data_IF_677576052046
#
_entry.id   IF_677576052046
#
_cell.length_a   1.000
_cell.length_b   1.000
_cell.length_c   1.000
_cell.angle_alpha   90.00
_cell.angle_beta   90.00
_cell.angle_gamma   90.00
#
_symmetry.space_group_name_H-M   'P 1'
#
loop_
_entity.id
_entity.type
_entity.pdbx_description
1 polymer ?
#
# COMPACT_ATOMS: atom_id res chain seq x y z
N UNK A 1 12.33 -11.65 20.30
CA UNK A 1 13.09 -12.78 19.41
C UNK A 1 12.12 -13.21 18.26
N UNK A 2 11.96 -11.74 17.17
CA UNK A 2 10.74 -12.45 15.82
C UNK A 2 11.76 -13.48 15.38
N UNK A 3 10.96 -14.82 15.47
CA UNK A 3 11.46 -15.98 14.24
C UNK A 3 10.70 -15.72 13.00
N UNK A 4 11.44 -15.22 12.15
CA UNK A 4 11.30 -14.50 10.44
C UNK A 4 11.67 -15.95 10.22
N UNK A 5 10.25 -16.46 9.71
CA UNK A 5 10.59 -17.33 8.36
C UNK A 5 11.22 -16.82 6.85
N UNK A 6 12.39 -17.21 7.15
CA UNK A 6 13.05 -16.86 5.77
C UNK A 6 13.40 -18.58 5.38
N UNK A 7 12.35 -19.04 4.25
CA UNK A 7 12.56 -19.70 3.57
C UNK A 7 13.12 -19.77 2.14
N UNK A 8 14.45 -19.81 1.77
CA UNK A 8 14.71 -20.64 0.69
C UNK A 8 14.99 -19.46 -0.60
N UNK A 9 16.13 -18.90 -1.00
CA UNK A 9 16.45 -18.70 -2.03
C UNK A 9 17.56 -19.44 -1.93
N UNK A 10 17.87 -20.43 -2.94
CA UNK A 10 18.86 -21.19 -3.39
C UNK A 10 19.63 -20.13 -4.47
N UNK A 11 20.24 -19.73 -4.56
CA UNK A 11 21.69 -19.33 -5.38
C UNK A 11 21.74 -20.21 -6.33
N UNK A 12 21.30 -19.59 -7.77
CA UNK A 12 22.08 -20.37 -8.81
C UNK A 12 22.86 -19.59 -9.78
N UNK A 13 23.85 -19.35 -10.00
CA UNK A 13 24.63 -18.48 -10.87
C UNK A 13 24.59 -18.75 -11.97
N UNK A 14 23.96 -17.99 -13.13
CA UNK A 14 24.64 -17.66 -14.04
C UNK A 14 24.20 -16.38 -14.98
N UNK A 15 25.30 -15.88 -15.58
CA UNK A 15 24.69 -14.72 -17.01
C UNK A 15 24.77 -13.39 -16.66
N UNK A 16 25.45 -12.40 -15.94
CA UNK A 16 25.40 -11.07 -16.90
C UNK A 16 25.51 -9.73 -15.98
N UNK A 17 25.94 -8.89 -16.50
CA UNK A 17 26.98 -8.19 -15.27
C UNK A 17 25.62 -7.00 -15.52
N UNK A 18 24.43 -7.21 -16.41
CA UNK A 18 23.07 -6.40 -15.78
C UNK A 18 22.24 -6.68 -14.36
N UNK A 19 22.95 -7.91 -13.60
CA UNK A 19 22.12 -8.54 -12.14
C UNK A 19 22.39 -7.53 -11.38
N UNK A 20 23.36 -7.14 -11.03
CA UNK A 20 24.18 -6.47 -9.80
C UNK A 20 23.20 -5.23 -9.30
N UNK A 21 22.72 -4.49 -10.22
CA UNK A 21 22.19 -3.02 -9.79
C UNK A 21 20.57 -3.52 -9.14
N UNK A 22 19.96 -4.14 -10.72
CA UNK A 22 18.26 -4.14 -10.05
C UNK A 22 18.53 -4.85 -8.26
N UNK A 23 19.61 -5.71 -7.68
CA UNK A 23 19.54 -6.00 -6.43
C UNK A 23 19.17 -5.50 -5.25
N UNK A 24 19.94 -3.81 -5.48
CA UNK A 24 20.01 -2.90 -4.35
C UNK A 24 18.71 -2.12 -4.24
N UNK A 25 18.30 -2.26 -5.39
CA UNK A 25 16.60 -1.51 -5.37
C UNK A 25 15.47 -2.26 -4.43
N UNK A 26 15.76 -3.39 -5.12
CA UNK A 26 14.96 -4.92 -4.81
C UNK A 26 15.16 -5.01 -2.89
N UNK A 27 16.64 -5.18 -2.58
CA UNK A 27 16.77 -5.20 -1.13
C UNK A 27 16.12 -4.46 -0.67
N UNK A 28 16.53 -2.97 -1.01
CA UNK A 28 15.92 -1.53 0.06
C UNK A 28 14.22 -1.83 -0.53
N UNK A 29 13.39 -2.30 -1.29
CA UNK A 29 11.86 -2.38 -1.54
C UNK A 29 11.32 -3.39 -0.24
N UNK A 30 11.92 -4.52 -0.07
CA UNK A 30 12.01 -5.56 0.93
C UNK A 30 12.30 -4.93 2.51
N UNK A 31 13.32 -4.30 2.49
CA UNK A 31 13.24 -3.69 3.42
C UNK A 31 11.93 -3.01 4.34
N UNK A 32 11.56 -1.95 3.75
CA UNK A 32 10.69 -0.85 3.77
C UNK A 32 9.18 -1.93 3.68
N UNK A 33 9.39 -3.10 2.56
CA UNK A 33 8.01 -3.81 2.94
C UNK A 33 7.70 -4.67 4.59
N UNK A 34 9.38 -5.21 4.65
CA UNK A 34 8.71 -6.37 5.87
C UNK A 34 9.14 -4.93 6.98
N UNK A 35 9.05 -3.62 7.10
CA UNK A 35 9.21 -3.04 7.88
C UNK A 35 8.05 -2.32 8.03
N UNK A 36 6.91 -2.36 7.21
CA UNK A 36 5.97 -1.64 6.98
C UNK A 36 5.13 -0.24 6.88
N UNK A 37 6.15 0.47 7.34
CA UNK A 37 6.25 1.72 7.54
C UNK A 37 7.12 2.60 6.86
N UNK A 38 6.88 3.83 6.66
CA UNK A 38 7.76 4.85 6.23
C UNK A 38 8.54 6.08 7.02
N UNK A 39 9.57 6.13 6.90
CA UNK A 39 9.94 7.36 7.75
C UNK A 39 10.29 8.91 6.93
N UNK A 40 10.56 8.63 5.84
CA UNK A 40 10.51 9.71 4.59
C UNK A 40 9.04 9.99 4.46
N UNK A 41 8.65 11.25 3.62
CA UNK A 41 7.64 11.91 3.21
C UNK A 41 6.85 10.73 1.95
N UNK A 42 7.78 10.49 0.98
CA UNK A 42 7.77 9.61 -0.14
C UNK A 42 8.88 8.98 -0.78
N UNK A 43 8.79 8.11 -1.21
CA UNK A 43 9.96 6.96 -1.92
C UNK A 43 9.60 7.06 -3.21
N UNK A 44 10.38 7.09 -4.47
CA UNK A 44 10.24 6.37 -5.68
C UNK A 44 11.09 5.20 -5.89
N UNK A 45 10.36 4.13 -6.70
CA UNK A 45 11.34 3.12 -7.35
C UNK A 45 11.00 2.97 -8.60
N UNK A 46 11.92 2.75 -9.27
CA UNK A 46 12.03 2.01 -10.64
C UNK A 46 12.33 0.86 -10.76
N UNK A 47 11.52 -0.07 -11.59
CA UNK A 47 11.75 -1.54 -10.76
C UNK A 47 11.54 -2.56 -12.21
N UNK A 48 12.32 -3.59 -12.56
CA UNK A 48 12.24 -4.40 -13.68
C UNK A 48 12.96 -5.22 -13.21
N UNK A 49 11.80 -6.50 -12.85
CA UNK A 49 11.93 -8.04 -12.59
C UNK A 49 12.25 -8.52 -13.73
N UNK A 50 12.46 -9.84 -13.58
CA UNK A 50 12.49 -10.86 -14.71
C UNK A 50 11.81 -11.99 -14.13
N UNK A 51 12.08 -12.15 -12.75
CA UNK A 51 11.95 -13.47 -12.22
C UNK A 51 10.19 -13.44 -11.72
N UNK A 52 9.77 -14.86 -11.99
CA UNK A 52 8.56 -15.54 -11.57
C UNK A 52 8.78 -15.77 -10.07
N UNK A 53 7.62 -14.58 -9.66
CA UNK A 53 7.91 -14.53 -7.96
C UNK A 53 6.08 -14.20 -7.75
N UNK A 54 5.69 -15.36 -6.55
CA UNK A 54 4.86 -15.19 -6.54
C UNK A 54 4.77 -14.18 -4.69
N UNK A 55 3.94 -13.16 -5.07
CA UNK A 55 4.44 -12.34 -3.43
C UNK A 55 3.10 -13.18 -2.43
N UNK A 56 3.76 -13.18 -0.91
CA UNK A 56 2.54 -13.49 -0.68
C UNK A 56 1.50 -12.10 0.09
N UNK A 57 0.92 -12.52 0.33
CA UNK A 57 -0.48 -11.46 0.36
C UNK A 57 0.11 -10.55 2.11
N UNK A 58 0.40 -9.28 2.24
CA UNK A 58 0.92 -8.41 2.58
C UNK A 58 -0.01 -7.11 2.95
N UNK A 59 0.11 -6.45 4.05
CA UNK A 59 -0.10 -4.99 3.92
C UNK A 59 1.02 -4.01 4.35
N UNK A 60 0.80 -2.75 4.19
CA UNK A 60 1.59 -1.48 4.96
C UNK A 60 1.26 -0.24 5.51
N UNK A 61 1.37 0.24 6.32
CA UNK A 61 0.99 1.33 6.73
C UNK A 61 1.01 2.73 6.00
N UNK A 62 1.58 2.77 4.91
CA UNK A 62 1.79 3.36 3.58
C UNK A 62 0.83 3.34 2.47
N UNK A 63 0.89 4.48 1.48
CA UNK A 63 -0.23 3.72 0.54
C UNK A 63 1.32 3.69 -0.80
N UNK A 64 0.48 3.47 -1.38
CA UNK A 64 1.42 2.63 -2.79
C UNK A 64 0.33 3.26 -4.09
N UNK A 65 1.50 3.78 -4.75
CA UNK A 65 0.91 3.97 -6.36
C UNK A 65 2.15 3.36 -6.94
N UNK A 66 1.37 2.62 -7.49
CA UNK A 66 2.04 1.87 -9.28
C UNK A 66 1.70 2.05 -10.47
N UNK A 67 2.59 2.08 -11.05
CA UNK A 67 2.00 2.48 -12.80
C UNK A 67 3.20 1.19 -13.38
N UNK A 68 1.93 0.09 -13.52
CA UNK A 68 2.85 -0.94 -14.84
C UNK A 68 2.97 -0.24 -16.03
N UNK A 69 4.59 -0.65 -16.48
CA UNK A 69 5.27 0.34 -17.72
C UNK A 69 5.02 -0.99 -18.90
N UNK A 70 5.16 -2.28 -18.51
CA UNK A 70 5.22 -3.44 -18.97
C UNK A 70 5.04 -4.51 -18.14
N UNK A 71 4.72 -5.76 -18.64
CA UNK A 71 4.33 -6.80 -17.95
C UNK A 71 3.15 -7.95 -17.69
N UNK A 72 2.97 -8.95 -18.05
CA UNK A 72 2.17 -9.60 -17.71
C UNK A 72 1.96 -10.24 -16.00
N UNK A 73 0.93 -9.41 -15.23
CA UNK A 73 1.32 -9.42 -13.75
C UNK A 73 -0.57 -9.50 -13.45
N UNK A 74 -0.85 -10.16 -12.84
CA UNK A 74 -2.05 -10.16 -11.60
C UNK A 74 -1.91 -9.81 -10.59
N UNK A 75 -2.61 -8.30 -10.35
CA UNK A 75 -2.79 -7.58 -8.91
C UNK A 75 -3.71 -7.82 -7.80
N UNK A 76 -3.88 -8.00 -6.88
CA UNK A 76 -4.85 -8.05 -6.09
C UNK A 76 -4.84 -7.52 -4.97
N UNK A 77 -5.97 -6.75 -4.53
CA UNK A 77 -6.32 -5.67 -3.47
C UNK A 77 -7.37 -6.28 -2.96
N UNK A 78 -7.31 -6.35 -1.62
CA UNK A 78 -8.81 -6.90 -0.80
C UNK A 78 -9.56 -7.75 -1.75
N UNK A 79 -9.17 -9.03 -2.17
CA UNK A 79 -9.70 -10.00 -2.79
C UNK A 79 -9.96 -9.61 -3.87
N UNK A 80 -9.95 -8.45 -4.75
CA UNK A 80 -10.04 -8.06 -6.11
C UNK A 80 -8.83 -8.42 -6.91
N UNK A 81 -9.04 -9.40 -7.98
CA UNK A 81 -7.82 -9.39 -8.90
C UNK A 81 -7.90 -8.72 -10.46
N UNK A 82 -6.85 -7.66 -10.70
CA UNK A 82 -6.56 -7.34 -11.67
C UNK A 82 -5.35 -7.42 -12.76
N UNK A 83 -5.93 -8.21 -14.54
CA UNK A 83 -4.99 -8.28 -15.18
C UNK A 83 -4.52 -6.85 -15.60
N UNK A 84 -3.36 -6.71 -15.23
CA UNK A 84 -2.64 -4.88 -15.81
C UNK A 84 -2.32 -5.33 -16.90
N UNK A 85 -2.59 -4.08 -17.77
CA UNK A 85 -1.73 -3.58 -18.68
C UNK A 85 -0.78 -2.69 -18.91
N UNK A 86 -0.20 -2.45 -20.03
CA UNK A 86 1.01 -0.92 -19.42
C UNK A 86 0.25 0.09 -19.77
N UNK A 87 0.61 1.25 -18.99
CA UNK A 87 -0.06 2.19 -18.39
C UNK A 87 -0.82 1.86 -17.10
N UNK A 88 -1.59 1.01 -16.44
CA UNK A 88 -2.64 1.01 -15.54
C UNK A 88 -1.93 1.34 -14.51
N UNK A 89 -2.84 2.27 -13.72
CA UNK A 89 -1.93 3.10 -12.21
C UNK A 89 -2.79 2.30 -11.10
N UNK A 90 -2.20 1.24 -10.29
CA UNK A 90 -2.56 0.18 -9.49
C UNK A 90 -2.55 1.63 -8.34
N UNK A 91 -3.71 2.27 -7.52
CA UNK A 91 -3.78 2.56 -5.98
C UNK A 91 -4.16 1.00 -4.89
N UNK A 92 -2.71 1.25 -4.00
CA UNK A 92 -2.99 0.44 -2.73
C UNK A 92 -2.88 1.45 -1.67
N UNK A 93 -4.32 1.70 -0.90
CA UNK A 93 -4.31 2.62 0.25
C UNK A 93 -3.50 1.86 1.50
N UNK A 94 -3.28 2.81 2.62
CA UNK A 94 -2.61 2.04 3.84
C UNK A 94 -3.32 1.05 4.34
N UNK A 95 -2.68 0.11 4.79
CA UNK A 95 -3.52 -1.32 5.28
C UNK A 95 -4.83 -2.09 4.84
N UNK A 96 -4.22 -1.83 3.01
CA UNK A 96 -5.31 -2.69 2.23
C UNK A 96 -4.26 -3.64 1.69
N UNK A 97 -4.57 -4.85 2.12
CA UNK A 97 -4.15 -6.29 1.57
C UNK A 97 -3.96 -6.69 0.13
N UNK A 98 -3.23 -6.68 0.01
CA UNK A 98 -2.63 -6.86 -1.70
C UNK A 98 -1.57 -8.42 -1.75
N UNK A 99 -1.55 -8.74 -3.11
CA UNK A 99 -0.63 -9.66 -3.54
C UNK A 99 -0.32 -9.16 -4.97
N UNK A 100 0.93 -9.72 -5.16
CA UNK A 100 1.48 -9.94 -6.59
C UNK A 100 1.89 -11.01 -7.50
N UNK A 101 1.26 -11.53 -8.34
CA UNK A 101 1.52 -12.57 -8.97
C UNK A 101 2.11 -12.24 -10.71
N UNK A 102 3.05 -12.49 -11.06
CA UNK A 102 4.34 -12.38 -12.44
C UNK A 102 3.96 -13.57 -13.47
N UNK A 103 3.64 -13.41 -14.21
CA UNK A 103 3.35 -14.37 -15.45
C UNK A 103 4.55 -14.22 -16.20
N UNK A 104 5.52 -15.68 -15.97
CA UNK A 104 6.31 -16.15 -16.72
C UNK A 104 7.49 -15.93 -17.56
N UNK A 105 6.92 -15.21 -18.56
CA UNK A 105 7.72 -14.69 -19.79
C UNK A 105 7.86 -13.07 -20.30
N UNK A 106 7.16 -11.88 -19.50
CA UNK A 106 7.42 -11.03 -20.06
C UNK A 106 8.19 -10.28 -18.18
N UNK A 107 9.03 -9.58 -18.57
CA UNK A 107 9.81 -8.65 -17.51
C UNK A 107 8.52 -7.98 -17.20
N UNK A 108 8.68 -7.64 -15.81
CA UNK A 108 7.69 -6.41 -14.96
C UNK A 108 8.31 -5.30 -14.25
N UNK A 109 7.97 -4.42 -15.33
CA UNK A 109 8.56 -3.06 -15.60
C UNK A 109 7.76 -1.85 -15.39
N UNK A 110 8.12 -1.00 -13.62
CA UNK A 110 7.17 -0.41 -13.26
C UNK A 110 8.11 0.46 -12.33
N UNK A 111 7.01 1.60 -12.52
CA UNK A 111 7.44 3.01 -11.22
C UNK A 111 6.43 2.84 -9.61
N UNK A 112 7.40 2.42 -8.29
CA UNK A 112 6.72 2.53 -7.87
C UNK A 112 6.96 3.52 -6.68
N UNK A 113 5.35 4.78 -5.90
CA UNK A 113 5.62 5.42 -4.90
C UNK A 113 5.00 4.67 -3.70
N UNK A 114 5.91 4.84 -2.80
CA UNK A 114 5.57 4.76 -1.36
C UNK A 114 5.47 6.51 -0.76
N UNK A 115 4.31 6.76 -0.02
CA UNK A 115 3.65 7.75 0.22
C UNK A 115 3.02 7.66 1.92
N UNK A 116 3.99 8.27 2.95
CA UNK A 116 3.57 8.00 4.02
C UNK A 116 2.25 8.97 4.26
N UNK A 117 1.52 8.49 5.33
CA UNK A 117 0.26 8.73 5.74
C UNK A 117 0.45 10.08 6.27
N UNK A 118 -0.68 11.09 5.40
CA UNK A 118 -0.14 13.32 6.04
C UNK A 118 0.27 13.28 5.07
N UNK A 119 1.58 13.01 4.37
CA UNK A 119 2.15 13.45 3.00
C UNK A 119 1.52 14.38 2.03
N UNK A 120 0.21 13.99 1.68
CA UNK A 120 -0.29 14.20 0.46
C UNK A 120 -1.43 15.60 1.54
N UNK A 121 -2.13 15.06 3.01
CA UNK A 121 -3.15 16.00 3.52
C UNK A 121 -2.40 17.06 3.73
N UNK A 122 -1.32 17.78 3.79
CA UNK A 122 0.05 19.14 4.01
C UNK A 122 -0.77 19.77 2.76
N UNK A 123 -0.71 18.91 1.42
CA UNK A 123 -2.01 20.27 0.59
C UNK A 123 -3.29 19.88 -0.14
N UNK A 124 -3.74 19.87 1.13
CA UNK A 124 -4.92 19.83 1.18
C UNK A 124 -5.61 21.35 1.37
N UNK A 125 -6.73 21.92 0.28
CA UNK A 125 -7.25 22.71 0.61
C UNK A 125 -9.11 22.75 0.12
N UNK A 126 -9.89 23.85 0.57
CA UNK A 126 -10.86 24.30 0.09
C UNK A 126 -11.13 24.02 -1.14
N UNK A 127 -10.69 23.43 -2.20
CA UNK A 127 -11.04 23.36 -3.87
C UNK A 127 -10.12 22.34 -4.14
N UNK A 128 -9.33 21.70 -3.58
CA UNK A 128 -8.46 20.44 -4.36
C UNK A 128 -8.25 19.64 -2.85
N UNK A 129 -8.07 18.11 -3.17
CA UNK A 129 -7.24 17.20 -2.35
C UNK A 129 -6.62 16.20 -3.51
N UNK A 130 -5.23 16.25 -3.08
CA UNK A 130 -4.58 15.31 -3.84
C UNK A 130 -4.90 14.01 -3.22
N UNK A 131 -5.29 14.03 -2.22
CA UNK A 131 -6.15 12.09 -2.04
C UNK A 131 -7.29 11.71 -3.09
N UNK A 132 -7.92 12.54 -3.48
CA UNK A 132 -9.32 12.66 -4.44
C UNK A 132 -9.23 11.28 -4.85
N UNK A 133 -8.50 10.93 -5.88
CA UNK A 133 -8.33 9.57 -6.80
C UNK A 133 -8.22 8.47 -5.29
N UNK A 134 -7.36 8.19 -4.63
CA UNK A 134 -7.25 7.24 -3.50
C UNK A 134 -8.38 6.90 -2.87
N UNK A 135 -9.35 8.30 -2.33
CA UNK A 135 -10.35 8.10 -1.40
C UNK A 135 -11.73 7.26 -2.30
N UNK A 136 -11.67 8.33 -4.19
CA UNK A 136 -12.40 7.26 -4.87
C UNK A 136 -12.71 6.13 -5.27
N UNK A 137 -10.75 5.53 -4.98
CA UNK A 137 -10.91 4.28 -5.61
C UNK A 137 -10.85 3.56 -4.08
N UNK A 138 -11.12 4.07 -3.13
CA UNK A 138 -11.16 3.22 -1.78
C UNK A 138 -12.82 3.08 -1.75
N UNK A 139 -13.55 3.62 -2.05
CA UNK A 139 -14.99 4.16 -2.09
C UNK A 139 -15.70 3.23 -3.13
N UNK A 140 -15.23 3.55 -4.21
CA UNK A 140 -15.79 2.50 -5.66
C UNK A 140 -15.08 1.44 -5.23
N UNK A 141 -14.01 0.75 -4.59
CA UNK A 141 -13.79 -0.43 -4.54
C UNK A 141 -12.83 -0.98 -5.70
N UNK A 142 -12.35 0.12 -6.65
CA UNK A 142 -11.92 -0.10 -7.24
C UNK A 142 -10.16 0.48 -7.85
N UNK A 143 -9.37 -0.31 -7.42
CA UNK A 143 -7.86 0.15 -7.02
C UNK A 143 -6.93 0.32 -8.61
N UNK A 144 -7.25 -0.38 -9.76
CA UNK A 144 -6.91 0.00 -11.02
C UNK A 144 -7.34 0.98 -12.02
N UNK A 145 -6.85 2.31 -11.95
CA UNK A 145 -7.24 3.55 -13.05
C UNK A 145 -6.62 3.19 -14.43
N UNK A 146 -7.05 3.47 -15.04
CA UNK A 146 -6.84 3.43 -16.94
C UNK A 146 -6.74 4.13 -17.34
N UNK A 147 -5.84 5.14 -18.14
CA UNK A 147 -6.12 6.51 -18.36
C UNK A 147 -5.95 6.30 -20.17
N UNK A 148 -7.30 7.18 -20.34
CA UNK A 148 -7.22 7.36 -21.79
C UNK A 148 -6.13 8.20 -22.60
N UNK A 149 -6.00 7.82 -23.79
CA UNK A 149 -4.77 8.51 -24.61
C UNK A 149 -3.41 8.80 -23.50
N UNK A 150 -3.06 8.27 -22.72
CA UNK A 150 -2.21 8.30 -21.44
C UNK A 150 -0.88 9.03 -22.48
N UNK A 151 0.04 8.21 -23.70
CA UNK A 151 1.06 8.34 -24.58
C UNK A 151 0.91 10.09 -24.50
N UNK A 152 -0.20 10.54 -24.39
CA UNK A 152 -0.09 11.80 -25.24
C UNK A 152 -0.49 12.76 -24.05
N UNK A 153 -0.78 12.56 -22.79
CA UNK A 153 -1.22 13.02 -21.42
C UNK A 153 0.69 13.40 -20.87
N UNK A 154 -0.18 14.57 -20.34
CA UNK A 154 1.31 15.12 -19.20
C UNK A 154 1.91 14.11 -18.09
N UNK A 155 1.16 13.51 -17.80
CA UNK A 155 1.66 11.84 -17.03
C UNK A 155 2.70 11.26 -17.85
N UNK A 156 1.96 10.94 -19.04
CA UNK A 156 3.52 10.19 -19.64
C UNK A 156 4.95 10.65 -19.39
N UNK A 157 4.84 12.84 -19.66
CA UNK A 157 5.87 13.14 -19.57
C UNK A 157 6.74 13.00 -18.29
N UNK A 158 5.56 13.08 -17.17
CA UNK A 158 6.18 13.17 -16.10
C UNK A 158 7.05 11.86 -16.02
N UNK A 159 6.44 10.86 -16.10
CA UNK A 159 6.77 9.01 -15.83
C UNK A 159 8.03 9.16 -16.53
N UNK A 160 8.34 9.66 -17.91
CA UNK A 160 9.16 9.37 -18.52
C UNK A 160 10.78 9.85 -17.48
N UNK A 161 10.12 11.11 -17.40
CA UNK A 161 11.17 12.23 -16.77
C UNK A 161 11.59 11.55 -15.27
N UNK A 162 10.75 10.70 -14.55
CA UNK A 162 10.94 9.93 -13.17
C UNK A 162 11.97 8.73 -13.76
N UNK A 163 11.57 7.93 -14.77
CA UNK A 163 12.46 6.99 -15.20
C UNK A 163 13.47 7.20 -15.79
N UNK A 164 14.19 8.56 -16.46
CA UNK A 164 15.28 9.05 -16.71
C UNK A 164 16.21 8.93 -15.59
N UNK A 165 15.57 9.83 -14.65
CA UNK A 165 16.41 10.14 -13.10
C UNK A 165 16.62 8.64 -12.47
N UNK A 166 15.89 8.16 -12.18
CA UNK A 166 16.26 6.80 -11.55
C UNK A 166 16.70 5.47 -12.46
N UNK A 167 16.99 5.75 -13.90
CA UNK A 167 17.60 5.21 -13.89
C UNK A 167 19.19 5.65 -14.33
N UNK A 168 19.31 6.98 -14.44
CA UNK A 168 20.84 7.45 -13.86
C UNK A 168 21.30 6.80 -12.92
N UNK A 169 20.57 7.34 -11.14
CA UNK A 169 20.85 6.91 -10.34
C UNK A 169 21.31 5.07 -9.97
N UNK A 170 20.83 4.68 -11.22
CA UNK A 170 21.21 3.10 -10.81
C UNK A 170 21.85 2.80 -12.06
N UNK A 171 22.89 3.67 -12.81
CA UNK A 171 23.49 3.35 -13.89
C UNK A 171 24.24 4.11 -13.25
N UNK A 172 24.94 5.34 -12.20
CA UNK A 172 26.17 5.94 -11.96
C UNK A 172 27.25 4.41 -11.14
N UNK A 173 27.57 4.61 -11.95
CA UNK A 173 28.84 3.17 -11.49
C UNK A 173 29.83 4.25 -10.61
N UNK A 174 29.66 4.03 -9.32
CA UNK A 174 30.63 3.84 -7.92
C UNK A 174 31.93 5.17 -8.22
N UNK A 175 31.33 6.57 -8.21
CA UNK A 175 32.59 7.37 -8.40
C UNK A 175 32.01 8.77 -7.66
N UNK A 176 32.58 8.36 -6.02
CA UNK A 176 32.31 10.04 -5.86
C UNK A 176 31.54 11.52 -6.41
N UNK A 177 30.44 11.03 -7.46
CA UNK A 177 29.96 11.95 -8.02
C UNK A 177 28.22 12.50 -6.84
N UNK A 178 28.80 13.37 -6.49
CA UNK A 178 27.67 14.14 -5.87
C UNK A 178 26.15 13.95 -6.38
N UNK A 179 25.19 13.56 -5.66
CA UNK A 179 23.71 13.54 -6.20
C UNK A 179 23.41 14.77 -7.01
N UNK A 180 23.06 14.88 -7.77
CA UNK A 180 22.44 16.34 -8.54
C UNK A 180 21.95 16.90 -8.01
N UNK A 181 22.10 18.31 -7.97
CA UNK A 181 21.82 20.15 -6.53
C UNK A 181 20.61 18.98 -6.47
N UNK A 182 19.68 19.51 -5.25
CA UNK A 182 18.18 19.04 -5.39
C UNK A 182 17.77 18.12 -5.76
N UNK A 183 17.96 16.89 -6.04
CA UNK A 183 17.43 15.76 -7.14
C UNK A 183 16.23 15.22 -6.01
N UNK A 184 16.39 15.22 -4.48
CA UNK A 184 15.19 14.20 -4.22
C UNK A 184 14.06 15.31 -4.16
N UNK A 185 14.38 16.71 -4.16
CA UNK A 185 13.22 17.80 -3.82
C UNK A 185 12.57 17.51 -5.41
N UNK A 186 13.36 17.41 -6.39
CA UNK A 186 13.12 17.54 -7.90
C UNK A 186 11.67 16.44 -7.95
N UNK A 187 12.46 15.10 -7.20
CA UNK A 187 11.50 13.74 -7.46
C UNK A 187 9.97 13.70 -6.71
N UNK A 188 9.88 14.94 -5.43
CA UNK A 188 9.11 15.53 -5.01
C UNK A 188 8.25 16.01 -5.95
N UNK A 189 9.09 17.06 -6.25
CA UNK A 189 7.93 18.35 -7.26
C UNK A 189 7.31 17.65 -8.40
N UNK A 190 8.21 16.05 -9.32
CA UNK A 190 7.02 15.90 -10.34
C UNK A 190 6.27 14.71 -9.53
N UNK A 191 6.35 13.87 -8.43
CA UNK A 191 5.67 13.15 -7.84
C UNK A 191 4.07 13.96 -7.55
N UNK A 192 4.04 15.08 -6.81
CA UNK A 192 2.43 15.98 -6.62
C UNK A 192 2.58 16.61 -8.27
N UNK A 193 3.31 16.89 -8.89
CA UNK A 193 2.55 17.27 -10.80
C UNK A 193 2.09 15.69 -10.71
N UNK A 194 2.36 14.73 -11.09
CA UNK A 194 1.72 14.10 -10.93
C UNK A 194 0.16 13.11 -10.53
N UNK A 195 0.26 13.67 -9.31
CA UNK A 195 -0.42 13.73 -8.37
C UNK A 195 -1.72 14.61 -8.88
N UNK A 196 -1.46 16.04 -9.08
CA UNK A 196 -2.43 16.69 -9.61
C UNK A 196 -3.23 16.17 -10.99
N UNK A 197 -2.10 16.17 -12.15
CA UNK A 197 -2.69 15.35 -13.27
C UNK A 197 -3.61 14.39 -13.02
N UNK A 198 -3.10 13.13 -12.04
CA UNK A 198 -3.92 12.03 -12.10
C UNK A 198 -5.05 12.06 -11.36
N UNK A 199 -5.47 12.84 -11.01
CA UNK A 199 -6.76 13.75 -9.90
C UNK A 199 -7.34 14.62 -10.89
N UNK A 200 -6.56 15.49 -11.69
CA UNK A 200 -7.41 15.92 -13.37
C UNK A 200 -8.16 14.71 -14.04
N UNK A 201 -7.36 14.03 -14.50
CA UNK A 201 -7.71 13.07 -15.38
C UNK A 201 -9.16 12.23 -14.47
N UNK A 202 -9.05 11.59 -13.15
CA UNK A 202 -10.00 10.95 -12.50
C UNK A 202 -11.16 11.93 -12.65
N UNK A 203 -10.98 13.13 -12.05
CA UNK A 203 -12.60 14.06 -11.91
C UNK A 203 -12.76 14.41 -13.11
N UNK A 204 -12.33 14.38 -14.06
CA UNK A 204 -12.56 15.30 -15.69
C UNK A 204 -13.02 13.69 -16.79
N UNK A 205 -13.20 12.16 -15.93
CA UNK A 205 -13.69 11.49 -16.79
C UNK A 205 -13.00 10.94 -17.90
N UNK A 206 -11.43 11.56 -17.77
CA UNK A 206 -10.93 10.96 -18.65
C UNK A 206 -9.73 9.45 -18.34
N UNK A 207 -10.57 8.84 -17.62
CA UNK A 207 -10.17 7.43 -16.77
C UNK A 207 -11.22 6.75 -17.34
N UNK A 208 -10.65 5.38 -16.65
CA UNK A 208 -11.63 4.36 -16.54
C UNK A 208 -10.99 3.51 -15.03
N UNK A 209 -11.91 3.17 -14.40
CA UNK A 209 -11.73 2.10 -13.42
C UNK A 209 -11.84 1.29 -13.26
N UNK A 210 -10.96 0.49 -14.04
CA UNK A 210 -11.24 -1.37 -14.62
C UNK A 210 -11.88 -1.98 -13.48
N UNK A 211 -12.98 -2.67 -14.23
CA UNK A 211 -13.81 -3.70 -13.69
C UNK A 211 -13.17 -4.83 -13.62
N UNK A 212 -13.12 -5.59 -12.55
CA UNK A 212 -12.40 -6.83 -12.65
C UNK A 212 -13.79 -8.18 -12.29
N UNK A 213 -13.89 -9.04 -13.25
CA UNK A 213 -14.66 -10.41 -12.65
C UNK A 213 -13.79 -11.43 -11.69
N UNK A 214 -12.77 -11.07 -11.87
CA UNK A 214 -11.60 -12.13 -11.42
C UNK A 214 -11.92 -11.61 -9.56
N UNK A 215 -12.89 -12.04 -9.01
CA UNK A 215 -12.84 -11.92 -8.05
C UNK A 215 -13.69 -12.82 -7.22
N UNK A 216 -13.84 -13.02 -5.61
CA UNK A 216 -15.14 -13.82 -5.48
C UNK A 216 -16.02 -12.64 -4.53
N UNK A 217 -17.16 -12.60 -5.10
CA UNK A 217 -17.75 -11.49 -4.81
C UNK A 217 -18.44 -11.55 -3.13
N UNK A 218 -18.42 -12.72 -2.72
CA UNK A 218 -19.19 -13.27 -1.34
C UNK A 218 -17.60 -12.71 -0.49
N UNK A 219 -16.66 -12.90 -1.07
CA UNK A 219 -14.91 -12.95 0.02
C UNK A 219 -15.61 -11.16 0.46
N UNK A 220 -15.51 -10.36 -1.42
CA UNK A 220 -15.61 -8.85 -1.45
C UNK A 220 -16.89 -8.37 -0.22
N UNK A 221 -18.02 -9.08 -0.49
CA UNK A 221 -19.23 -8.83 0.70
C UNK A 221 -18.59 -8.37 2.01
N UNK A 222 -17.81 -9.54 2.30
CA UNK A 222 -17.52 -10.45 3.66
C UNK A 222 -16.88 -9.25 4.37
N UNK A 223 -15.78 -8.34 3.69
CA UNK A 223 -14.18 -7.74 3.32
C UNK A 223 -15.92 -6.46 3.93
N UNK A 224 -15.94 -5.81 3.04
CA UNK A 224 -16.86 -4.74 2.92
C UNK A 224 -17.97 -4.19 4.26
N UNK A 225 -18.10 -5.32 4.63
CA UNK A 225 -19.05 -5.40 5.81
C UNK A 225 -17.85 -5.47 7.44
N UNK A 226 -17.10 -6.58 7.13
CA UNK A 226 -15.95 -6.26 8.33
C UNK A 226 -15.36 -4.49 8.70
N UNK A 227 -14.94 -3.94 7.14
CA UNK A 227 -14.97 -2.65 7.16
C UNK A 227 -15.32 -1.78 7.94
N UNK A 228 -16.70 -1.78 7.91
CA UNK A 228 -17.68 -0.53 7.75
C UNK A 228 -18.47 -1.37 9.39
N UNK A 229 -18.25 -2.54 10.16
CA UNK A 229 -19.06 -2.88 11.36
C UNK A 229 -17.69 -3.09 11.96
N UNK A 230 -16.13 -2.89 11.82
CA UNK A 230 -15.14 -2.77 13.18
C UNK A 230 -15.33 -2.72 14.33
N UNK A 231 -16.15 -1.93 14.94
CA UNK A 231 -16.83 -1.47 16.35
C UNK A 231 -17.33 -2.31 16.43
N UNK A 232 -18.24 -3.14 15.82
CA UNK A 232 -19.52 -3.91 16.33
C UNK A 232 -18.98 -5.22 16.90
N UNK A 233 -19.93 -6.29 16.71
CA UNK A 233 -19.48 -7.90 17.32
C UNK A 233 -19.33 -8.60 15.84
N UNK A 234 -17.86 -8.75 15.81
CA UNK A 234 -17.77 -9.06 14.12
C UNK A 234 -16.97 -10.81 15.11
N UNK A 235 -18.27 -11.92 15.01
CA UNK A 235 -17.66 -13.48 15.29
C UNK A 235 -17.80 -14.00 13.75
N UNK A 236 -17.32 -14.89 13.69
CA UNK A 236 -17.21 -16.08 12.95
C UNK A 236 -19.07 -16.42 12.91
N UNK A 237 -19.83 -16.90 14.12
CA UNK A 237 -20.99 -17.22 13.85
C UNK A 237 -21.98 -15.91 13.02
N UNK A 238 -21.49 -14.58 13.46
CA UNK A 238 -22.60 -13.65 13.24
C UNK A 238 -22.37 -13.61 11.54
N UNK A 239 -21.20 -13.50 10.71
CA UNK A 239 -20.57 -13.35 9.81
C UNK A 239 -21.59 -14.62 8.63
N UNK A 240 -20.99 -15.80 9.55
CA UNK A 240 -21.47 -16.91 8.74
C UNK A 240 -23.20 -16.83 8.60
N UNK A 241 -24.24 -16.43 10.00
CA UNK A 241 -25.32 -16.12 9.52
C UNK A 241 -26.09 -15.00 8.58
N UNK A 242 -24.65 -13.84 8.94
CA UNK A 242 -25.49 -12.41 7.65
C UNK A 242 -25.25 -12.76 6.22
N UNK A 243 -24.31 -13.89 5.94
CA UNK A 243 -24.11 -14.01 4.60
C UNK A 243 -24.87 -15.58 4.44
N UNK A 244 -25.50 -15.88 4.96
CA UNK A 244 -25.91 -17.10 4.69
C UNK A 244 -24.90 -18.12 4.48
N UNK A 245 -24.05 -18.76 5.05
CA UNK A 245 -23.08 -19.45 4.66
C UNK A 245 -22.24 -20.41 5.80
N UNK A 246 -22.27 -21.78 5.68
CA UNK A 246 -21.51 -22.47 6.34
C UNK A 246 -19.95 -21.96 6.87
N UNK A 247 -19.62 -21.92 8.32
CA UNK A 247 -18.34 -21.36 9.07
C UNK A 247 -17.12 -21.50 7.75
N UNK A 248 -17.10 -23.18 7.81
CA UNK A 248 -16.41 -23.76 7.22
C UNK A 248 -15.64 -22.94 5.64
N UNK A 249 -16.72 -23.21 5.25
CA UNK A 249 -16.93 -22.44 3.46
C UNK A 249 -16.37 -21.51 3.59
N UNK A 250 -16.46 -20.35 4.33
CA UNK A 250 -16.72 -19.10 4.62
C UNK A 250 -15.15 -19.16 5.16
N UNK A 251 -14.56 -19.60 5.84
CA UNK A 251 -13.29 -19.43 6.46
C UNK A 251 -12.05 -20.18 5.35
N UNK A 252 -12.20 -20.92 4.59
CA UNK A 252 -11.55 -21.26 3.85
C UNK A 252 -11.85 -20.35 2.42
N UNK A 253 -12.97 -19.91 1.65
CA UNK A 253 -12.75 -19.07 0.46
C UNK A 253 -11.84 -17.42 0.81
N UNK A 254 -12.25 -17.17 2.55
CA UNK A 254 -11.79 -15.85 2.75
C UNK A 254 -10.16 -16.49 2.82
N UNK A 255 -9.25 -17.23 3.13
CA UNK A 255 -8.13 -17.62 3.48
C UNK A 255 -7.41 -17.80 1.85
N UNK A 256 -8.16 -18.07 1.16
CA UNK A 256 -7.97 -18.43 -0.38
C UNK A 256 -7.28 -17.39 -0.75
N UNK A 257 -8.36 -16.31 -0.65
CA UNK A 257 -8.55 -15.25 -1.29
C UNK A 257 -7.32 -14.22 -0.86
N UNK A 258 -7.42 -13.90 0.59
CA UNK A 258 -6.97 -12.47 1.27
C UNK A 258 -5.89 -13.39 1.29
N UNK A 259 -5.14 -14.32 1.97
CA UNK A 259 -4.30 -14.88 2.42
C UNK A 259 -4.24 -14.83 4.10
N UNK A 260 -5.27 -14.39 4.77
CA UNK A 260 -5.52 -14.02 5.86
C UNK A 260 -6.71 -14.98 6.70
N UNK A 261 -6.72 -15.65 7.78
CA UNK A 261 -7.75 -15.68 8.84
C UNK A 261 -8.89 -14.72 8.54
N UNK A 262 -10.08 -15.16 8.62
CA UNK A 262 -11.26 -13.74 9.33
C UNK A 262 -10.89 -13.12 10.54
N UNK A 263 -10.46 -14.03 11.33
CA UNK A 263 -10.48 -13.35 12.42
C UNK A 263 -8.74 -12.66 13.10
N UNK A 264 -8.09 -13.25 12.26
CA UNK A 264 -6.64 -12.19 11.94
C UNK A 264 -6.89 -10.97 11.01
N UNK A 265 -7.35 -10.80 9.87
CA UNK A 265 -8.01 -10.04 9.42
C UNK A 265 -8.72 -8.92 10.07
N UNK A 266 -9.99 -9.36 10.85
CA UNK A 266 -10.61 -8.30 11.96
C UNK A 266 -9.68 -7.42 13.14
N UNK A 267 -9.20 -8.20 13.47
CA UNK A 267 -8.09 -8.10 14.53
C UNK A 267 -6.83 -6.90 14.08
N UNK A 268 -6.60 -6.68 12.60
CA UNK A 268 -5.18 -5.74 12.11
C UNK A 268 -6.36 -5.17 11.80
N UNK A 269 -7.51 -4.93 11.12
CA UNK A 269 -8.39 -3.58 10.59
C UNK A 269 -8.74 -2.72 12.17
N UNK A 270 -8.86 -3.32 13.04
CA UNK A 270 -9.07 -2.52 14.68
C UNK A 270 -8.00 -2.43 15.10
N UNK A 271 -6.90 -2.89 14.82
CA UNK A 271 -5.59 -2.38 15.62
C UNK A 271 -4.88 -0.94 14.76
N UNK A 272 -5.41 -1.34 13.53
CA UNK A 272 -5.12 0.21 12.26
C UNK A 272 -6.12 1.52 12.64
N UNK A 273 -7.55 0.93 12.75
CA UNK A 273 -8.07 2.23 13.47
C UNK A 273 -7.90 2.56 14.55
N UNK A 274 -7.39 1.75 15.69
CA UNK A 274 -7.14 1.80 16.86
C UNK A 274 -5.91 3.15 17.22
N UNK A 275 -4.84 2.70 15.65
CA UNK A 275 -3.62 3.32 15.93
C UNK A 275 -4.31 5.10 15.50
N UNK A 276 -4.82 5.12 14.18
CA UNK A 276 -5.70 6.45 14.05
C UNK A 276 -6.07 6.99 15.15
N UNK A 277 -6.91 6.73 16.02
CA UNK A 277 -7.21 7.15 16.86
C UNK A 277 -6.24 7.43 17.89
N UNK A 278 -5.55 6.99 18.53
CA UNK A 278 -4.48 7.46 18.93
C UNK A 278 -3.55 8.39 18.67
N UNK A 279 -3.34 8.53 17.48
CA UNK A 279 -2.51 9.43 16.73
C UNK A 279 -3.58 11.21 17.17
N UNK A 280 -5.19 10.66 17.03
CA UNK A 280 -5.83 11.92 17.37
C UNK A 280 -6.05 12.55 18.76
N UNK A 281 -5.22 11.61 19.26
CA UNK A 281 -4.88 12.20 21.21
C UNK A 281 -5.94 11.55 22.01
N UNK A 282 -6.68 10.51 21.43
CA UNK A 282 -8.12 9.86 22.06
C UNK A 282 -7.53 9.20 23.46
N UNK A 283 -7.91 8.75 24.32
CA UNK A 283 -7.58 8.03 25.31
C UNK A 283 -7.50 6.52 25.13
N UNK A 284 -6.28 5.57 25.70
CA UNK A 284 -6.22 4.53 25.31
C UNK A 284 -7.41 3.65 25.98
N UNK A 285 -8.05 3.66 27.02
CA UNK A 285 -9.50 3.18 27.19
C UNK A 285 -10.17 3.38 26.21
N UNK A 286 -10.93 4.68 25.83
CA UNK A 286 -11.72 4.39 24.80
C UNK A 286 -11.62 4.40 23.60
N UNK A 287 -9.90 4.16 22.64
CA UNK A 287 -9.58 3.83 21.87
C UNK A 287 -10.02 2.43 21.96
N UNK A 288 -9.57 1.52 22.85
CA UNK A 288 -9.62 0.09 22.94
C UNK A 288 -11.05 -0.18 22.57
N UNK A 289 -11.86 0.39 23.29
CA UNK A 289 -13.79 0.02 23.22
C UNK A 289 -14.43 0.35 21.82
N UNK A 290 -13.89 1.92 21.32
CA UNK A 290 -13.96 2.40 20.19
C UNK A 290 -13.64 1.17 18.64
N UNK A 291 -12.77 0.22 18.82
CA UNK A 291 -11.84 -0.13 17.76
C UNK A 291 -12.55 -1.47 17.94
N UNK A 292 -13.99 -2.16 18.85
CA UNK A 292 -14.22 -2.87 19.05
C UNK A 292 -13.60 -3.93 19.73
N UNK A 293 -12.32 -3.93 20.77
CA UNK A 293 -12.45 -4.88 21.58
C UNK A 293 -12.61 -4.79 22.79
N UNK A 294 -12.59 -6.22 23.18
CA UNK A 294 -13.76 -5.80 24.67
C UNK A 294 -13.01 -5.63 26.09
N UNK A 295 -11.54 -5.85 26.21
CA UNK A 295 -10.62 -5.94 27.28
C UNK A 295 -9.28 -5.10 26.71
N UNK A 296 -8.84 -4.25 27.91
CA UNK A 296 -8.12 -3.44 27.24
C UNK A 296 -6.37 -4.21 27.44
N UNK A 297 -6.49 -5.08 28.07
CA UNK A 297 -5.45 -6.13 27.99
C UNK A 297 -5.01 -6.97 26.82
N UNK A 298 -5.99 -7.49 25.90
CA UNK A 298 -6.11 -8.30 24.87
C UNK A 298 -5.55 -7.11 23.97
N UNK A 299 -6.41 -6.26 23.62
CA UNK A 299 -6.08 -4.75 22.69
C UNK A 299 -4.38 -4.54 23.23
N UNK A 300 -4.36 -4.18 24.15
CA UNK A 300 -2.31 -3.74 24.62
C UNK A 300 -1.35 -4.69 23.97
N UNK A 301 -1.64 -5.90 24.42
CA UNK A 301 -0.84 -6.95 23.53
C UNK A 301 -0.68 -7.02 22.37
N UNK A 302 -1.79 -7.26 21.55
CA UNK A 302 -2.16 -7.16 19.78
C UNK A 302 -1.61 -6.11 19.63
N UNK A 303 -1.83 -4.84 20.26
CA UNK A 303 -1.27 -3.73 19.66
C UNK A 303 0.66 -3.85 19.56
N UNK A 304 0.94 -3.95 20.87
CA UNK A 304 2.60 -3.84 21.20
C UNK A 304 3.08 -5.36 20.12
N UNK A 305 1.94 -6.32 19.66
CA UNK A 305 2.45 -7.50 19.16
C UNK A 305 2.72 -7.09 17.22
N UNK A 306 1.87 -5.91 16.98
CA UNK A 306 1.87 -5.31 16.04
C UNK A 306 2.62 -4.40 15.45
N UNK A 307 2.66 -3.37 15.93
CA UNK A 307 3.34 -2.23 16.27
C UNK A 307 4.82 -2.46 17.03
N UNK A 308 5.12 -2.75 17.93
CA UNK A 308 6.23 -2.94 18.35
C UNK A 308 6.58 -2.01 19.53
N UNK A 309 5.32 -1.24 19.76
CA UNK A 309 5.29 -0.39 21.56
C UNK A 309 3.88 -0.61 22.12
N UNK A 310 4.03 -0.01 23.07
CA UNK A 310 2.50 -0.15 23.38
C UNK A 310 1.36 1.30 23.33
N UNK A 311 0.31 1.02 23.10
CA UNK A 311 -0.64 1.93 22.86
C UNK A 311 -0.26 3.36 23.50
N UNK A 312 -0.14 3.62 24.72
CA UNK A 312 0.17 4.60 25.67
C UNK A 312 1.61 5.17 25.33
N UNK A 313 2.15 4.61 24.70
CA UNK A 313 3.76 5.05 24.02
C UNK A 313 3.59 5.24 22.85
N UNK A 314 2.86 5.23 22.07
CA UNK A 314 2.68 5.47 20.31
C UNK A 314 1.53 6.79 20.60
N UNK A 315 0.63 7.15 21.71
CA UNK A 315 0.00 8.19 21.85
C UNK A 315 0.73 9.59 22.38
N UNK A 316 1.76 8.86 23.35
CA UNK A 316 2.95 10.29 23.81
C UNK A 316 3.50 10.88 22.46
N UNK A 317 3.96 9.77 21.66
CA UNK A 317 5.07 9.99 20.98
C UNK A 317 4.32 10.97 19.40
N UNK A 318 3.52 11.60 19.33
CA UNK A 318 2.44 11.91 18.62
C UNK A 318 1.90 13.49 19.30
N UNK A 319 1.56 13.48 20.77
CA UNK A 319 2.12 14.71 21.28
C UNK A 319 2.55 15.18 21.33
N UNK A 320 3.87 14.92 21.77
CA UNK A 320 5.47 15.76 21.48
C UNK A 320 5.80 15.70 20.08
N UNK A 321 5.08 15.88 19.22
CA UNK A 321 5.62 16.08 17.66
C UNK A 321 4.55 17.06 17.41
N UNK A 322 3.18 17.06 18.16
CA UNK A 322 2.56 18.68 17.50
C UNK A 322 2.92 19.78 18.93
N UNK A 323 3.61 19.46 19.84
CA UNK A 323 4.18 20.36 20.79
C UNK A 323 5.16 21.10 20.14
N UNK A 324 5.92 20.14 19.76
CA UNK A 324 7.38 21.12 18.99
C UNK A 324 7.33 21.51 17.65
N UNK A 325 5.67 21.21 17.30
CA UNK A 325 5.14 22.20 16.12
C UNK A 325 4.98 23.55 16.61
N UNK A 326 4.03 23.88 17.64
CA UNK A 326 3.60 24.85 18.31
C UNK A 326 4.69 25.95 18.45
N UNK A 327 5.83 25.36 18.97
CA UNK A 327 7.03 25.61 20.03
C UNK A 327 7.73 26.43 18.73
N UNK A 328 7.25 26.29 17.30
CA UNK A 328 8.17 26.70 16.11
C UNK A 328 7.41 27.40 15.22
N UNK A 329 6.56 27.98 15.35
CA UNK A 329 5.44 29.36 15.06
C UNK A 329 5.00 30.39 15.90
#
# INVERSE_FOLDING_TARGET
MLNLCIMGMKERSDGGIMAGKCKNSIIEIEEYENRGYLLEPMRCFYLSDYNNTDFESHYHEFHKIILCLQGDVEYTVEGKSYLLEPNDIVIVNQNEIHKLKINKKTGYERIVFYISPGYLEQYRDQTYNLLDCMEKAAREHANVIRIKEFQKSRLNQIVTEIKQINFKIQTQETGRDQEPYAQTLYLHLLFLEFMIHLNRAVLHEYTEYVVTDICNQKVIEIISFINQNLQGELCIDVLASQFYMSKYHMMRIFREETGYTIGNYINQKRLFFARNLLLQGISVMEVCYESGFKELTTFSRAYKKLFGISPGKSRKIEKNKEENKEEKH
#
